data_IF_250887925151
#
_entry.id   IF_250887925151
#
_cell.length_a   1.000
_cell.length_b   1.000
_cell.length_c   1.000
_cell.angle_alpha   90.00
_cell.angle_beta   90.00
_cell.angle_gamma   90.00
#
_symmetry.space_group_name_H-M   'P 1'
#
loop_
_entity.id
_entity.type
_entity.pdbx_description
1 polymer ?
#
# COMPACT_ATOMS: atom_id res chain seq x y z
N UNK A 1 -10.84 21.31 -10.65
CA UNK A 1 -9.60 20.65 -10.49
C UNK A 1 -9.55 19.27 -10.21
N UNK A 2 -8.83 18.13 -11.28
CA UNK A 2 -8.35 17.04 -10.89
C UNK A 2 -8.23 16.75 -9.75
N UNK A 3 -7.95 15.56 -9.27
CA UNK A 3 -7.38 14.82 -7.90
C UNK A 3 -5.56 14.83 -8.08
N UNK A 4 -5.03 15.31 -7.51
CA UNK A 4 -3.46 14.69 -7.29
C UNK A 4 -3.33 13.35 -7.76
N UNK A 5 -3.04 12.68 -9.30
CA UNK A 5 -2.99 11.30 -8.69
C UNK A 5 -2.29 10.06 -7.75
N UNK A 6 -1.32 11.12 -7.25
CA UNK A 6 -0.86 9.78 -5.99
C UNK A 6 -1.78 10.15 -4.51
N UNK A 7 -2.63 11.13 -4.63
CA UNK A 7 -3.79 10.99 -3.71
C UNK A 7 -4.53 9.99 -3.95
N UNK A 8 -5.39 9.87 -5.30
CA UNK A 8 -6.33 9.25 -6.05
C UNK A 8 -5.88 8.06 -5.53
N UNK A 9 -4.48 7.28 -6.39
CA UNK A 9 -3.98 6.19 -5.79
C UNK A 9 -3.96 6.19 -4.60
N UNK A 10 -3.70 6.52 -3.19
CA UNK A 10 -3.87 5.84 -2.40
C UNK A 10 -5.03 5.99 -1.75
N UNK A 11 -5.91 7.03 -2.09
CA UNK A 11 -7.75 6.52 -1.24
C UNK A 11 -7.67 5.53 -1.68
N UNK A 12 -7.43 5.02 -2.80
CA UNK A 12 -8.34 3.68 -3.89
C UNK A 12 -7.78 2.37 -3.27
N UNK A 13 -6.18 2.28 -2.87
CA UNK A 13 -5.80 1.43 -2.27
C UNK A 13 -6.43 0.95 -0.86
N UNK A 14 -6.24 2.21 -0.17
CA UNK A 14 -6.70 2.57 1.32
C UNK A 14 -8.43 2.03 1.33
N UNK A 15 -9.21 2.27 0.75
CA UNK A 15 -10.79 2.01 0.24
C UNK A 15 -10.67 0.00 0.14
N UNK A 16 -9.67 -0.41 -0.76
CA UNK A 16 -9.17 -1.47 -0.86
C UNK A 16 -9.18 -2.45 0.49
N UNK A 17 -8.01 -1.68 1.09
CA UNK A 17 -7.57 -2.85 2.48
C UNK A 17 -8.37 -2.57 3.29
N UNK A 18 -9.09 -1.57 3.70
CA UNK A 18 -10.14 -1.30 4.67
C UNK A 18 -11.56 -2.23 4.54
N UNK A 19 -11.82 -2.52 3.27
CA UNK A 19 -13.28 -3.14 2.79
C UNK A 19 -12.87 -4.59 3.14
N UNK A 20 -11.59 -5.16 3.00
CA UNK A 20 -11.43 -6.71 3.25
C UNK A 20 -11.34 -6.93 4.88
N UNK A 21 -12.62 -8.21 4.70
CA UNK A 21 -12.53 -8.48 6.21
C UNK A 21 -11.02 -9.65 6.37
N UNK A 22 -10.64 -10.67 5.83
CA UNK A 22 -9.74 -11.16 6.51
C UNK A 22 -8.41 -9.98 6.66
N UNK A 23 -8.15 -9.63 5.93
CA UNK A 23 -6.65 -8.36 6.29
C UNK A 23 -7.39 -7.86 7.53
N UNK A 24 -8.62 -7.09 7.77
CA UNK A 24 -8.98 -6.66 9.08
C UNK A 24 -9.16 -7.87 10.35
N UNK A 25 -9.14 -8.66 10.34
CA UNK A 25 -9.33 -9.71 11.16
C UNK A 25 -7.89 -10.05 11.52
N UNK A 26 -7.04 -10.02 10.57
CA UNK A 26 -5.44 -10.38 10.36
C UNK A 26 -4.88 -8.92 11.32
N UNK A 27 -5.46 -8.12 11.23
CA UNK A 27 -4.95 -6.40 11.96
C UNK A 27 -5.75 -6.68 13.69
N UNK A 28 -6.58 -7.14 13.88
CA UNK A 28 -7.33 -7.00 15.09
C UNK A 28 -8.13 -5.66 14.90
N UNK A 29 -8.88 -5.49 13.75
CA UNK A 29 -9.50 -3.88 13.74
C UNK A 29 -8.60 -3.04 12.13
N UNK A 30 -9.45 -2.34 12.03
CA UNK A 30 -9.31 -1.43 10.82
C UNK A 30 -7.83 -0.90 11.05
N UNK A 31 -6.68 -1.41 10.92
CA UNK A 31 -5.59 -0.66 11.29
C UNK A 31 -4.76 -0.91 9.98
N UNK A 32 -5.21 0.21 8.82
CA UNK A 32 -4.43 0.33 7.92
C UNK A 32 -4.53 2.19 7.97
N UNK A 33 -3.01 2.59 8.14
CA UNK A 33 -2.80 4.04 7.82
C UNK A 33 -2.34 4.49 6.77
N UNK A 34 -3.12 5.81 6.29
CA UNK A 34 -1.57 7.01 5.89
C UNK A 34 -0.99 7.42 6.89
N UNK A 35 -1.97 7.93 8.57
CA UNK A 35 -0.97 8.34 9.40
C UNK A 35 -1.30 7.60 10.70
N UNK A 36 -0.51 6.73 11.37
CA UNK A 36 -0.88 5.72 12.32
C UNK A 36 -0.89 6.87 13.83
N UNK A 37 -2.24 6.55 14.38
CA UNK A 37 -2.53 7.31 15.75
C UNK A 37 -1.44 6.79 16.93
N UNK A 38 -1.36 7.87 17.57
CA UNK A 38 0.01 7.56 18.70
C UNK A 38 -0.43 6.20 19.62
N UNK A 39 0.82 5.32 19.71
CA UNK A 39 0.34 4.37 20.78
C UNK A 39 -0.81 2.94 20.16
N UNK A 40 -0.39 3.27 18.57
CA UNK A 40 -1.60 1.83 17.84
C UNK A 40 -0.18 0.74 18.20
N UNK A 41 -1.19 -0.35 18.35
CA UNK A 41 -0.84 -1.67 19.16
C UNK A 41 -0.53 -2.20 17.61
N UNK A 42 0.32 -3.24 17.79
CA UNK A 42 0.31 -4.13 16.00
C UNK A 42 -0.45 -5.46 16.44
N UNK A 43 -0.47 -6.40 15.29
CA UNK A 43 -0.10 -5.60 14.08
C UNK A 43 -0.87 -4.35 13.46
N UNK A 44 -0.29 -3.47 12.32
CA UNK A 44 -1.03 -2.81 11.60
C UNK A 44 -0.26 -2.43 10.67
N UNK A 45 -0.93 -1.48 9.67
CA UNK A 45 -0.25 -1.31 7.95
C UNK A 45 -0.07 0.58 7.90
N UNK A 46 1.15 0.63 7.61
CA UNK A 46 1.58 1.74 7.59
C UNK A 46 1.52 2.82 6.08
N UNK A 47 0.85 3.05 5.24
CA UNK A 47 1.38 4.00 3.92
C UNK A 47 3.11 4.60 4.37
N UNK A 48 3.90 4.24 3.13
CA UNK A 48 5.22 5.30 3.09
C UNK A 48 5.11 6.43 2.19
N UNK A 49 6.24 7.18 2.54
CA UNK A 49 6.17 8.37 1.49
C UNK A 49 6.33 7.85 -0.22
N UNK A 50 5.20 8.02 -0.77
CA UNK A 50 5.59 8.09 -2.07
C UNK A 50 6.44 8.56 -2.98
N UNK A 51 6.82 8.21 -4.29
CA UNK A 51 7.50 8.99 -4.90
C UNK A 51 6.77 8.73 -6.35
N UNK A 52 6.66 10.14 -6.79
CA UNK A 52 6.01 10.02 -7.97
C UNK A 52 6.81 11.24 -9.31
N UNK A 53 6.68 10.61 -10.37
CA UNK A 53 7.42 11.07 -11.37
C UNK A 53 6.66 10.91 -12.73
N UNK A 54 6.68 12.27 -13.44
CA UNK A 54 6.28 12.07 -14.90
C UNK A 54 6.28 10.95 -15.90
N UNK A 55 5.85 10.43 -16.65
CA UNK A 55 5.74 9.11 -17.18
C UNK A 55 4.89 9.47 -18.82
N UNK A 56 5.69 10.41 -19.58
CA UNK A 56 4.49 10.46 -21.00
C UNK A 56 5.23 9.68 -22.14
N UNK A 57 3.78 9.27 -23.13
CA UNK A 57 4.31 8.63 -24.08
C UNK A 57 3.57 9.54 -25.04
N UNK A 58 4.03 8.93 -26.59
CA UNK A 58 3.94 10.27 -27.28
C UNK A 58 2.13 10.28 -27.37
N UNK A 59 1.77 9.67 -27.09
CA UNK A 59 0.01 10.12 -26.80
C UNK A 59 -0.58 10.39 -25.84
N UNK A 60 0.31 9.81 -24.58
CA UNK A 60 -0.53 10.15 -23.07
C UNK A 60 0.33 10.49 -22.59
N UNK A 61 0.07 11.83 -21.17
CA UNK A 61 0.78 12.03 -20.55
C UNK A 61 -0.11 11.33 -18.73
N UNK A 62 1.30 10.90 -18.34
CA UNK A 62 0.95 10.15 -17.40
C UNK A 62 1.96 10.28 -15.77
N UNK A 63 1.79 9.66 -14.69
CA UNK A 63 2.59 9.49 -13.66
C UNK A 63 2.66 8.24 -13.43
N UNK A 64 4.33 7.71 -12.96
CA UNK A 64 4.90 6.66 -12.31
C UNK A 64 5.09 7.31 -10.75
N UNK A 65 4.29 5.61 -10.45
CA UNK A 65 4.45 6.17 -8.56
C UNK A 65 5.09 4.97 -8.13
N UNK A 66 6.26 5.21 -7.26
CA UNK A 66 6.66 4.33 -6.17
C UNK A 66 5.68 4.42 -4.56
N UNK A 67 5.54 3.07 -4.30
CA UNK A 67 4.67 3.46 -3.26
C UNK A 67 5.55 1.94 -2.12
N UNK A 68 5.31 2.30 -0.64
CA UNK A 68 5.87 1.24 -0.05
C UNK A 68 4.64 0.95 1.10
N UNK A 69 4.09 0.07 1.35
CA UNK A 69 3.68 -0.36 2.41
C UNK A 69 4.44 -1.20 4.01
N UNK A 70 4.04 -0.63 4.98
CA UNK A 70 5.05 -0.69 6.13
C UNK A 70 3.94 -1.82 6.81
N UNK A 71 4.71 -2.69 7.28
CA UNK A 71 3.89 -3.58 8.35
C UNK A 71 4.72 -3.75 9.85
N UNK A 72 4.19 -3.55 10.71
CA UNK A 72 4.62 -4.00 12.22
C UNK A 72 4.13 -4.73 12.57
N UNK A 73 5.10 -5.97 13.56
CA UNK A 73 4.29 -6.86 13.67
C UNK A 73 4.65 -7.58 14.77
N UNK A 74 4.10 -7.61 15.96
CA UNK A 74 5.44 -7.65 17.30
C UNK A 74 5.12 -10.01 17.54
N UNK A 75 3.63 -10.17 17.88
CA UNK A 75 3.62 -11.24 18.23
C UNK A 75 3.35 -12.47 17.12
N UNK A 76 3.79 -13.62 16.60
CA UNK A 76 4.33 -14.56 15.76
C UNK A 76 5.09 -14.12 14.52
N UNK A 77 5.98 -12.96 14.77
CA UNK A 77 7.18 -12.39 14.55
C UNK A 77 6.98 -12.29 12.88
N UNK A 78 8.34 -12.68 12.03
CA UNK A 78 8.18 -12.67 10.55
C UNK A 78 7.26 -13.23 10.29
N UNK A 79 6.54 -14.38 10.52
CA UNK A 79 5.46 -15.34 9.80
C UNK A 79 4.49 -14.01 10.15
N UNK A 80 3.74 -13.71 10.72
CA UNK A 80 2.61 -12.63 10.80
C UNK A 80 3.13 -11.45 9.67
N UNK A 81 4.35 -11.17 9.93
CA UNK A 81 4.42 -10.09 8.58
C UNK A 81 4.19 -10.89 7.48
N UNK A 82 4.91 -12.08 7.20
CA UNK A 82 4.78 -12.03 5.67
C UNK A 82 3.37 -12.77 5.69
N UNK A 83 2.26 -13.25 6.22
CA UNK A 83 1.24 -13.46 6.66
C UNK A 83 0.29 -12.27 5.85
N UNK A 84 0.29 -10.83 6.82
CA UNK A 84 -0.15 -10.14 6.17
C UNK A 84 0.46 -9.44 4.82
N UNK A 85 1.43 -9.16 4.61
CA UNK A 85 2.23 -8.88 3.35
C UNK A 85 1.34 -10.14 1.99
N UNK A 86 1.28 -11.27 2.32
CA UNK A 86 0.83 -12.14 1.34
C UNK A 86 -0.72 -11.53 1.05
N UNK A 87 -1.41 -11.27 2.26
CA UNK A 87 -3.10 -10.66 2.19
C UNK A 87 -2.38 -9.39 1.24
N UNK A 88 -1.88 -8.33 1.31
CA UNK A 88 -1.54 -6.66 0.44
C UNK A 88 -1.67 -7.53 -0.51
N UNK A 89 -0.49 -8.52 -0.71
CA UNK A 89 -0.17 -8.70 -2.20
C UNK A 89 -1.53 -9.16 -3.07
N UNK A 90 -2.20 -10.35 -2.58
CA UNK A 90 -3.70 -10.75 -3.25
C UNK A 90 -4.32 -9.54 -3.11
N UNK A 91 -4.40 -8.54 -2.49
CA UNK A 91 -5.41 -7.45 -2.40
C UNK A 91 -5.23 -6.44 -3.83
N UNK A 92 -3.86 -6.09 -3.89
CA UNK A 92 -3.26 -4.57 -4.57
C UNK A 92 -2.56 -5.56 -6.01
N UNK A 93 -1.93 -6.43 -6.34
CA UNK A 93 -1.15 -6.58 -7.15
C UNK A 93 -2.03 -7.06 -8.20
N UNK A 94 -1.80 -6.40 -9.38
CA UNK A 94 -2.87 -6.49 -10.28
C UNK A 94 -4.35 -6.18 -10.44
N UNK A 95 -4.22 -4.99 -8.97
CA UNK A 95 -5.67 -5.12 -8.94
C UNK A 95 -6.63 -3.53 -9.53
N UNK A 96 -7.64 -3.81 -10.21
CA UNK A 96 -8.45 -3.02 -11.02
C UNK A 96 -8.93 -1.99 -10.33
N UNK A 97 -8.66 -0.91 -9.68
CA UNK A 97 -8.97 0.09 -8.56
C UNK A 97 -9.50 0.71 -9.64
N UNK A 98 -10.76 1.95 -9.10
CA UNK A 98 -11.04 2.67 -9.69
C UNK A 98 -10.59 3.94 -9.15
N UNK A 99 -10.00 4.99 -9.62
CA UNK A 99 -9.53 6.10 -9.34
C UNK A 99 -9.77 7.30 -9.63
N UNK A 100 -10.25 8.42 -8.70
CA UNK A 100 -11.25 9.74 -8.70
C UNK A 100 -9.57 10.21 -10.18
N UNK A 101 -10.64 10.79 -11.10
CA UNK A 101 -9.91 11.37 -12.21
C UNK A 101 -9.13 11.32 -12.94
N UNK A 102 -8.85 10.18 -12.78
CA UNK A 102 -7.20 9.10 -13.08
C UNK A 102 -7.75 7.82 -13.60
N UNK A 103 -7.18 7.48 -14.29
CA UNK A 103 -7.23 5.90 -14.90
C UNK A 103 -5.52 4.89 -14.38
N UNK A 104 -5.68 3.72 -13.24
CA UNK A 104 -5.04 3.10 -13.42
C UNK A 104 -4.51 2.17 -14.37
N UNK A 105 -3.24 2.56 -15.03
CA UNK A 105 -3.06 1.58 -16.04
C UNK A 105 -2.49 -0.03 -15.32
N UNK A 106 -1.33 0.18 -14.44
CA UNK A 106 -1.16 -1.12 -13.87
C UNK A 106 -0.83 -0.63 -12.20
N UNK A 107 -1.03 -1.99 -11.50
CA UNK A 107 -0.39 -1.70 -9.78
C UNK A 107 -0.31 -2.80 -9.90
N UNK A 108 1.70 -3.14 -9.22
CA UNK A 108 2.55 -4.38 -9.15
C UNK A 108 2.76 -4.10 -7.92
N UNK A 109 2.88 -5.39 -6.99
CA UNK A 109 3.97 -5.76 -5.87
C UNK A 109 5.42 -6.22 -6.85
N UNK A 110 6.24 -5.44 -6.27
CA UNK A 110 7.56 -5.31 -7.03
C UNK A 110 8.58 -6.29 -6.08
N UNK A 111 8.95 -5.96 -4.83
CA UNK A 111 9.47 -5.90 -3.83
C UNK A 111 9.00 -6.51 -2.30
N UNK A 112 9.13 -7.42 -1.45
CA UNK A 112 8.83 -7.53 -0.05
C UNK A 112 9.79 -8.26 0.98
N UNK A 113 10.01 -7.79 2.24
CA UNK A 113 11.12 -8.20 2.83
C UNK A 113 10.28 -7.71 4.33
N UNK A 114 10.77 -8.85 4.99
CA UNK A 114 10.94 -8.53 7.16
C UNK A 114 11.82 -8.72 7.31
N UNK A 115 12.24 -7.56 8.43
CA UNK A 115 12.99 -6.84 9.36
C UNK A 115 13.20 -7.46 10.56
N UNK A 116 13.85 -7.42 12.05
CA UNK A 116 13.33 -7.22 12.89
C UNK A 116 13.87 -5.85 13.63
N UNK A 117 13.14 -4.90 13.79
CA UNK A 117 13.80 -4.10 14.92
C UNK A 117 14.54 -4.07 15.51
N UNK A 118 15.75 -2.88 15.76
CA UNK A 118 16.16 -2.88 16.48
C UNK A 118 16.42 -3.29 17.85
N UNK A 119 15.19 -2.90 18.58
CA UNK A 119 14.78 -3.66 19.79
C UNK A 119 14.62 -5.32 19.83
N UNK A 120 14.37 -5.74 18.77
CA UNK A 120 14.03 -7.13 18.55
C UNK A 120 12.69 -7.65 19.04
N UNK A 121 12.10 -6.37 19.38
CA UNK A 121 10.39 -6.47 19.55
C UNK A 121 9.48 -6.56 18.41
N UNK A 122 9.76 -5.81 17.48
CA UNK A 122 9.17 -5.90 16.25
C UNK A 122 9.53 -6.23 15.37
N UNK A 123 8.92 -6.64 14.01
CA UNK A 123 9.08 -7.24 12.83
C UNK A 123 8.48 -5.73 12.12
N UNK A 124 9.54 -5.06 11.35
CA UNK A 124 9.12 -4.51 10.06
C UNK A 124 8.94 -4.85 8.41
N UNK A 125 7.55 -5.60 7.94
CA UNK A 125 7.73 -6.05 6.97
C UNK A 125 7.59 -4.56 6.65
N UNK A 126 7.97 -4.80 4.39
CA UNK A 126 8.45 -3.46 3.59
C UNK A 126 7.40 -4.83 2.50
N UNK A 127 6.72 -3.73 1.51
CA UNK A 127 5.98 -4.20 0.32
C UNK A 127 5.91 -2.75 -0.55
N UNK A 128 6.51 -2.93 -1.40
CA UNK A 128 6.84 -2.18 -2.32
C UNK A 128 5.83 -2.48 -3.77
N UNK A 129 5.69 -0.84 -3.82
CA UNK A 129 4.76 -1.30 -5.18
C UNK A 129 5.12 -0.36 -6.32
N UNK A 130 4.83 -1.01 -7.64
CA UNK A 130 4.80 0.06 -8.89
C UNK A 130 3.30 0.47 -9.24
N UNK A 131 3.22 1.79 -9.65
CA UNK A 131 1.65 2.07 -10.69
C UNK A 131 2.47 2.94 -11.68
N UNK A 132 1.31 2.93 -12.58
CA UNK A 132 1.36 3.75 -13.54
C UNK A 132 0.10 4.59 -13.42
N UNK A 133 -0.57 5.71 -13.85
CA UNK A 133 -1.73 6.27 -13.85
C UNK A 133 -1.68 7.51 -15.17
N UNK A 134 -2.95 7.72 -15.67
CA UNK A 134 -2.80 8.64 -16.54
C UNK A 134 -4.34 9.17 -16.79
N UNK A 135 -4.63 10.68 -16.66
CA UNK A 135 -5.80 11.73 -16.50
C UNK A 135 -6.93 10.78 -17.19
N UNK A 136 -7.99 10.65 -16.97
CA UNK A 136 -9.23 10.51 -17.75
C UNK A 136 -9.19 11.78 -18.66
N UNK A 137 -10.23 11.43 -19.27
CA UNK A 137 -10.29 12.54 -20.84
C UNK A 137 -11.45 12.65 -20.88
#
# INVERSE_FOLDING_TARGET
>A
MPMNPALALQEAMLARLRDDAALTNMLGGQKVFGRPPRRTAPPYVVFGDPETRAWNTFTETGHEHRLTLHVYSEHGGRKQAYEIIARLDELLDDAPLPLTDHHLVNLRCVFWTALRAADGRLFHGILRLRATTHPLQ
#
